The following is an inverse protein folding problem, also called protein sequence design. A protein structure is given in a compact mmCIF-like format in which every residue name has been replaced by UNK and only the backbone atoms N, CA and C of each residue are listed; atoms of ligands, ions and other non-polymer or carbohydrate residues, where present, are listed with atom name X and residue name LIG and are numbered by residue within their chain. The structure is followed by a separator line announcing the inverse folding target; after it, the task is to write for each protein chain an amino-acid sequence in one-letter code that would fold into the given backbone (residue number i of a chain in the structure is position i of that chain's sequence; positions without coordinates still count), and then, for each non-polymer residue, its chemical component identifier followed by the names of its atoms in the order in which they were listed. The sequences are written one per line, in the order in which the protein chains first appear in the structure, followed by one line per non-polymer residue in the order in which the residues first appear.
data_IF_291047222186
#
_entry.id   IF_291047222186
#
_cell.length_a   1.000
_cell.length_b   1.000
_cell.length_c   1.000
_cell.angle_alpha   90.00
_cell.angle_beta   90.00
_cell.angle_gamma   90.00
#
_symmetry.space_group_name_H-M   'P 1'
#
loop_
_entity.id
_entity.type
_entity.pdbx_description
1 polymer ?
#
# COMPACT_ATOMS: atom_id res chain seq x y z
N UNK A 1 -6.94 6.96 7.95
CA UNK A 1 -7.12 6.39 7.21
C UNK A 1 -7.01 7.74 5.62
N UNK A 2 -7.51 9.01 6.01
CA UNK A 2 -7.39 9.84 4.91
C UNK A 2 -6.25 10.38 4.47
N UNK A 3 -4.90 10.75 5.31
CA UNK A 3 -3.69 10.90 5.37
C UNK A 3 -3.36 9.53 4.53
N UNK A 4 -3.41 8.50 5.05
CA UNK A 4 -2.70 7.48 4.50
C UNK A 4 -3.09 7.28 2.98
N UNK A 5 -4.26 7.60 2.54
CA UNK A 5 -4.83 7.42 1.17
C UNK A 5 -3.70 9.02 0.12
N UNK A 6 -4.00 10.08 0.86
CA UNK A 6 -3.14 10.99 0.26
C UNK A 6 -1.92 10.78 -0.23
N UNK A 7 -1.02 10.20 0.85
CA UNK A 7 0.32 10.30 0.75
C UNK A 7 0.15 8.66 -0.26
N UNK A 8 -0.67 7.37 -0.47
CA UNK A 8 -0.37 6.57 -1.33
C UNK A 8 -0.97 7.38 -2.67
N UNK A 9 -1.74 8.02 -3.37
CA UNK A 9 -2.15 8.99 -3.93
C UNK A 9 -1.01 9.82 -4.57
N UNK A 10 -0.14 10.30 -3.59
CA UNK A 10 1.20 11.13 -3.86
C UNK A 10 2.26 10.43 -4.34
N UNK A 11 2.67 9.31 -3.59
CA UNK A 11 4.05 8.42 -4.15
C UNK A 11 4.18 7.68 -5.61
N UNK A 12 2.32 7.50 -5.50
CA UNK A 12 2.01 7.09 -7.05
C UNK A 12 2.14 8.17 -8.22
N UNK A 13 1.32 9.09 -8.03
CA UNK A 13 1.77 10.30 -9.05
C UNK A 13 3.27 10.93 -9.56
N UNK A 14 4.22 10.65 -8.24
CA UNK A 14 5.40 10.65 -8.19
C UNK A 14 6.36 9.54 -9.35
N UNK A 15 5.96 8.40 -8.92
CA UNK A 15 6.23 7.18 -10.00
C UNK A 15 5.67 7.57 -11.18
N UNK A 16 4.49 7.58 -11.32
CA UNK A 16 3.89 7.85 -12.90
C UNK A 16 4.80 8.73 -13.95
N UNK A 17 4.92 10.12 -13.15
CA UNK A 17 5.83 11.45 -13.09
C UNK A 17 7.09 10.85 -14.57
N UNK A 18 8.30 10.12 -13.19
CA UNK A 18 9.15 9.07 -13.41
C UNK A 18 8.78 8.11 -14.79
N UNK A 19 7.96 7.73 -14.83
CA UNK A 19 7.56 6.67 -15.53
C UNK A 19 7.41 7.72 -16.93
N UNK A 20 6.82 8.59 -16.90
CA UNK A 20 6.13 9.46 -18.50
C UNK A 20 7.84 9.85 -18.89
N UNK A 21 8.68 10.16 -17.85
CA UNK A 21 10.29 10.76 -18.35
C UNK A 21 11.10 9.49 -18.97
N UNK A 22 10.97 8.30 -18.84
CA UNK A 22 11.18 7.16 -19.21
C UNK A 22 12.25 7.13 -17.95
N UNK A 23 12.18 7.56 -16.94
CA UNK A 23 13.15 7.27 -15.74
C UNK A 23 12.36 5.50 -15.17
N UNK A 24 12.71 4.55 -15.95
CA UNK A 24 12.11 3.14 -15.38
C UNK A 24 12.78 2.60 -13.83
N UNK A 25 13.96 2.66 -14.25
CA UNK A 25 14.84 1.96 -13.19
C UNK A 25 16.01 2.52 -12.28
N UNK A 26 14.93 4.11 -11.96
CA UNK A 26 15.61 4.70 -10.65
C UNK A 26 15.52 4.50 -9.25
N UNK A 27 16.10 4.45 -8.61
CA UNK A 27 16.50 4.59 -6.69
C UNK A 27 15.20 5.30 -6.15
N UNK A 28 15.11 6.59 -6.72
CA UNK A 28 13.40 7.00 -6.49
C UNK A 28 12.48 6.40 -6.62
N UNK A 29 12.02 5.44 -7.88
CA UNK A 29 11.18 4.57 -7.99
C UNK A 29 10.65 3.63 -7.05
N UNK A 30 11.90 2.72 -6.63
CA UNK A 30 11.99 2.06 -5.72
C UNK A 30 11.53 2.24 -4.34
N UNK A 31 12.06 3.42 -4.07
CA UNK A 31 11.49 4.13 -2.62
C UNK A 31 9.99 4.66 -2.68
N UNK A 32 9.23 5.36 -3.86
CA UNK A 32 8.21 5.65 -4.02
C UNK A 32 7.08 4.47 -3.51
N UNK A 33 7.42 2.94 -4.68
CA UNK A 33 7.06 1.90 -4.40
C UNK A 33 6.54 1.47 -3.14
N UNK A 34 7.96 1.24 -2.28
CA UNK A 34 8.11 0.97 -0.99
C UNK A 34 7.44 1.67 -0.04
N UNK A 35 7.29 2.84 0.18
CA UNK A 35 6.43 3.87 0.69
C UNK A 35 5.03 3.48 0.37
N UNK A 36 4.21 3.56 -0.72
CA UNK A 36 3.04 3.41 -1.08
C UNK A 36 2.85 1.72 -0.48
N UNK A 37 3.74 0.56 -0.21
CA UNK A 37 3.33 -0.10 0.46
C UNK A 37 3.06 -0.09 2.17
N UNK A 38 4.25 0.62 2.58
CA UNK A 38 3.98 0.63 4.33
C UNK A 38 3.11 1.90 4.37
N UNK A 39 2.27 2.47 3.51
CA UNK A 39 1.19 3.47 3.43
C UNK A 39 -0.12 2.30 3.36
N UNK A 40 0.03 1.47 2.56
CA UNK A 40 -1.09 0.69 2.59
C UNK A 40 -1.00 -0.61 3.75
N UNK A 41 0.11 -0.94 4.46
CA UNK A 41 0.08 -1.40 5.38
C UNK A 41 -0.44 -0.89 6.62
N UNK A 42 0.26 0.76 6.80
CA UNK A 42 -0.30 1.24 7.81
C UNK A 42 -1.89 1.55 8.30
N UNK A 43 -2.55 1.80 6.82
CA UNK A 43 -3.83 1.53 6.81
C UNK A 43 -4.45 0.35 7.00
N UNK A 44 -4.14 -0.47 6.50
CA UNK A 44 -5.02 -1.89 6.67
C UNK A 44 -5.11 -2.21 8.66
N UNK A 45 -3.46 -1.82 9.18
CA UNK A 45 -3.54 -2.32 10.32
C UNK A 45 -4.65 -0.97 11.50
N UNK A 46 -4.43 0.03 11.10
CA UNK A 46 -5.57 1.28 11.08
C UNK A 46 -7.25 0.48 11.71
N UNK A 47 -7.10 0.12 10.27
CA UNK A 47 -8.43 -0.39 9.71
C UNK A 47 -8.70 -1.85 10.88
N UNK A 48 -8.15 -2.38 10.83
CA UNK A 48 -8.15 -3.82 11.98
C UNK A 48 -8.19 -3.26 13.07
N UNK A 49 -7.29 -2.43 13.60
CA UNK A 49 -7.73 -1.93 15.00
C UNK A 49 -9.13 -1.10 15.49
N UNK A 50 -9.30 -0.53 14.23
CA UNK A 50 -10.83 0.52 14.21
C UNK A 50 -11.87 -0.38 14.47
N UNK A 51 -12.20 -1.91 13.49
CA UNK A 51 -13.17 -2.69 13.67
C UNK A 51 -13.17 -3.46 14.81
N UNK A 52 -11.99 -3.79 16.14
CA UNK A 52 -11.83 -4.31 16.72
C UNK A 52 -12.54 -3.66 17.54
N UNK A 53 -11.87 -1.99 17.86
CA UNK A 53 -12.51 -1.31 18.65
C UNK A 53 -14.28 -1.18 18.98
N UNK A 54 -14.88 -0.73 17.61
CA UNK A 54 -16.16 -0.85 17.09
C UNK A 54 -16.57 -2.65 17.66
N UNK A 55 -16.20 -2.95 17.70
CA UNK A 55 -16.55 -4.73 18.05
C UNK A 55 -16.76 -4.83 19.65
N UNK A 56 -15.59 -4.60 20.10
CA UNK A 56 -15.44 -4.59 21.78
C UNK A 56 -16.75 -3.32 22.41
N UNK A 57 -16.45 -2.26 21.84
CA UNK A 57 -17.30 -1.33 22.13
C UNK A 57 -18.86 -1.78 21.73
N UNK A 58 -19.22 -2.36 20.85
CA UNK A 58 -20.76 -3.04 21.16
C UNK A 58 -20.87 -3.87 21.64
N UNK A 59 -20.32 -5.04 22.20
CA UNK A 59 -20.42 -5.53 23.29
C UNK A 59 -20.93 -5.59 24.48
N UNK A 60 -20.38 -4.04 24.86
CA UNK A 60 -20.85 -3.39 25.74
C UNK A 60 -22.12 -2.55 25.77
N UNK A 61 -22.31 -2.22 24.51
CA UNK A 61 -23.64 -1.42 23.96
C UNK A 61 -24.57 -2.36 23.36
N UNK A 62 -25.45 -3.29 24.02
CA UNK A 62 -26.26 -4.08 23.53
C UNK A 62 -27.66 -3.50 23.65
N UNK A 63 -27.67 -2.69 22.69
CA UNK A 63 -29.46 -1.94 22.13
C UNK A 63 -29.53 -1.82 20.69
N UNK A 64 -28.64 -2.13 19.93
CA UNK A 64 -29.14 -1.93 18.48
C UNK A 64 -28.01 -2.30 17.49
N UNK A 65 -28.11 -3.90 16.71
CA UNK A 65 -27.18 -4.37 16.18
C UNK A 65 -27.63 -3.84 14.58
N UNK A 66 -28.19 -3.00 13.90
CA UNK A 66 -28.42 -2.77 12.50
C UNK A 66 -27.33 -1.81 11.70
N UNK A 67 -26.04 -1.54 12.46
CA UNK A 67 -25.58 -0.63 11.95
C UNK A 67 -23.96 -0.95 11.81
N UNK A 68 -23.91 -2.28 11.69
CA UNK A 68 -22.24 -3.05 10.79
C UNK A 68 -21.77 -2.23 9.68
N UNK A 69 -21.06 -1.24 9.90
CA UNK A 69 -19.81 -1.28 8.42
C UNK A 69 -19.35 -2.55 8.44
N UNK A 70 -20.33 -3.71 8.09
CA UNK A 70 -19.60 -5.18 7.43
C UNK A 70 -18.26 -4.85 6.75
N UNK A 71 -17.48 -4.47 6.84
CA UNK A 71 -16.00 -5.13 6.43
C UNK A 71 -15.75 -6.42 6.15
N UNK A 72 -16.61 -6.64 5.46
CA UNK A 72 -16.68 -8.20 4.72
C UNK A 72 -14.98 -8.85 4.82
N UNK A 73 -14.83 -10.16 5.09
CA UNK A 73 -13.58 -10.88 5.26
C UNK A 73 -12.96 -11.13 3.64
N UNK A 74 -14.01 -10.69 2.68
CA UNK A 74 -13.24 -10.37 1.37
C UNK A 74 -12.73 -9.15 1.17
N UNK A 75 -13.36 -7.89 2.21
CA UNK A 75 -12.34 -6.93 2.18
C UNK A 75 -10.93 -7.01 2.45
N UNK A 76 -10.95 -7.37 3.70
CA UNK A 76 -9.30 -8.34 4.42
C UNK A 76 -8.49 -8.44 2.79
N UNK A 77 -8.96 -9.97 1.96
CA UNK A 77 -8.48 -10.26 1.21
C UNK A 77 -8.26 -9.85 0.30
N UNK A 78 -8.83 -9.18 -0.39
CA UNK A 78 -8.74 -7.99 -1.28
C UNK A 78 -7.33 -6.87 -0.82
N UNK A 79 -7.69 -6.49 0.33
CA UNK A 79 -6.28 -5.56 0.48
C UNK A 79 -4.92 -6.45 0.58
N UNK A 80 -4.71 -7.54 1.20
CA UNK A 80 -3.76 -8.69 1.42
C UNK A 80 -2.97 -8.96 -0.31
N UNK A 81 -4.23 -8.90 -1.42
CA UNK A 81 -4.44 -9.42 -2.74
C UNK A 81 -3.34 -8.02 -3.44
N UNK A 82 -3.75 -6.80 -3.28
CA UNK A 82 -3.17 -5.73 -3.91
C UNK A 82 -1.54 -5.47 -3.15
N UNK A 83 -1.53 -5.66 -1.72
CA UNK A 83 -0.32 -5.93 -1.19
C UNK A 83 0.78 -6.78 -1.65
N UNK A 84 0.27 -7.97 -2.17
CA UNK A 84 1.24 -9.15 -2.44
C UNK A 84 1.57 -8.49 -4.12
N UNK A 85 0.89 -8.12 -4.68
CA UNK A 85 0.82 -7.37 -5.77
C UNK A 85 1.89 -6.47 -6.13
N UNK A 86 1.94 -5.19 -5.09
CA UNK A 86 2.63 -4.31 -4.90
C UNK A 86 3.73 -4.75 -4.61
N UNK A 87 3.83 -5.61 -3.78
CA UNK A 87 6.00 -6.65 -3.44
C UNK A 87 6.04 -6.86 -4.54
N UNK A 88 5.13 -7.42 -5.53
CA UNK A 88 5.73 -8.17 -6.39
C UNK A 88 6.31 -6.93 -7.54
N UNK A 89 6.15 -5.90 -7.94
CA UNK A 89 6.08 -4.62 -8.54
C UNK A 89 7.14 -4.42 -7.21
N UNK A 90 7.62 -4.26 -6.72
CA UNK A 90 8.41 -3.48 -5.52
C UNK A 90 9.82 -4.41 -5.81
N UNK A 91 9.45 -5.67 -5.80
CA UNK A 91 10.88 -6.77 -6.43
C UNK A 91 11.11 -6.71 -7.79
N UNK A 92 10.68 -6.15 -8.74
CA UNK A 92 10.91 -5.89 -9.92
C UNK A 92 11.39 -4.89 -10.65
N UNK A 93 10.79 -3.67 -10.05
CA UNK A 93 11.98 -2.18 -9.95
C UNK A 93 13.25 -2.33 -9.06
N UNK A 94 13.53 -3.00 -7.96
CA UNK A 94 14.54 -3.15 -7.01
C UNK A 94 15.43 -3.92 -7.88
N UNK A 95 15.31 -5.01 -8.35
CA UNK A 95 16.02 -6.28 -9.38
C UNK A 95 16.83 -5.27 -10.89
N UNK A 96 15.44 -4.56 -11.63
CA UNK A 96 15.73 -3.62 -12.63
C UNK A 96 16.74 -2.90 -12.10
N UNK A 97 16.48 -1.56 -11.11
CA UNK A 97 17.61 -1.07 -10.81
C UNK A 97 19.15 -1.51 -10.72
N UNK A 98 19.51 -2.61 -10.29
CA UNK A 98 20.46 -3.48 -9.77
C UNK A 98 21.26 -3.77 -11.34
N UNK A 99 20.14 -4.35 -12.09
CA UNK A 99 20.88 -4.45 -12.89
C UNK A 99 21.22 -3.18 -14.27
N UNK A 100 20.28 -2.25 -14.20
CA UNK A 100 20.87 -1.24 -14.99
C UNK A 100 22.42 -0.29 -14.26
N UNK A 101 22.51 -0.42 -12.86
CA UNK A 101 23.18 -0.30 -12.39
C UNK A 101 24.61 -0.99 -12.64
N UNK A 102 24.62 -2.60 -12.81
CA UNK A 102 25.42 -3.31 -13.10
C UNK A 102 25.83 -2.87 -14.76
N UNK A 103 25.00 -2.73 -15.25
CA UNK A 103 25.31 -2.58 -16.88
C UNK A 103 25.97 -0.85 -17.04
N UNK A 104 25.49 0.16 -16.20
CA UNK A 104 26.34 1.13 -16.27
C UNK A 104 27.57 1.40 -15.86
N UNK A 105 28.08 0.28 -14.89
CA UNK A 105 29.83 0.49 -14.11
C UNK A 105 30.06 -0.55 -15.53
N UNK A 106 29.85 -1.13 -16.69
CA UNK A 106 30.74 -1.92 -17.18
C UNK A 106 30.98 -1.10 -19.04
N UNK A 107 29.76 0.71 -18.96
CA UNK A 107 30.94 1.57 -19.75
C UNK A 107 31.98 2.35 -19.54
#
# INVERSE_FOLDING_TARGET
MILSLIIICHYIQQLINNLKLNKYFVDANVLYIRNTIFSMLTLIICNIFLNVYLFINKINNITNISIISHTSIMNYIIYFVILVISYVIYNIFKYGVKLQKDSDSFI
#
